data_IF_486668215600
#
_entry.id   IF_486668215600
#
_cell.length_a   1.000
_cell.length_b   1.000
_cell.length_c   1.000
_cell.angle_alpha   90.00
_cell.angle_beta   90.00
_cell.angle_gamma   90.00
#
_symmetry.space_group_name_H-M   'P 1'
#
loop_
_entity.id
_entity.type
_entity.pdbx_description
1 polymer ?
#
# COMPACT_ATOMS: atom_id res chain seq x y z
N UNK A 1 -126.46 -24.62 -34.89
CA UNK A 1 -126.06 -25.57 -35.35
C UNK A 1 -126.16 -26.95 -34.73
N UNK A 2 -124.92 -27.04 -33.89
CA UNK A 2 -125.14 -27.89 -32.67
C UNK A 2 -125.88 -27.85 -31.37
N UNK A 3 -126.59 -26.56 -30.99
CA UNK A 3 -127.84 -26.39 -30.20
C UNK A 3 -129.31 -27.59 -30.54
N UNK A 4 -129.53 -27.29 -31.88
CA UNK A 4 -130.61 -28.36 -32.66
C UNK A 4 -130.81 -29.20 -32.47
N UNK A 5 -129.27 -29.79 -32.78
CA UNK A 5 -128.98 -31.44 -32.55
C UNK A 5 -129.20 -32.14 -31.23
N UNK A 6 -129.44 -31.40 -30.41
CA UNK A 6 -128.56 -31.56 -28.91
C UNK A 6 -130.30 -31.91 -28.49
N UNK A 7 -131.03 -31.11 -28.77
CA UNK A 7 -132.51 -30.47 -28.56
C UNK A 7 -133.46 -32.12 -28.72
N UNK A 8 -133.31 -32.50 -29.94
CA UNK A 8 -133.72 -33.84 -30.68
C UNK A 8 -133.26 -35.19 -30.11
N UNK A 9 -132.03 -35.34 -29.98
CA UNK A 9 -131.85 -36.59 -29.33
C UNK A 9 -131.78 -36.88 -27.67
N UNK A 10 -132.12 -35.58 -27.04
CA UNK A 10 -132.67 -35.32 -25.73
C UNK A 10 -134.40 -36.40 -25.08
N UNK A 11 -134.73 -36.02 -26.75
CA UNK A 11 -136.80 -36.48 -26.60
C UNK A 11 -136.83 -38.13 -26.53
N UNK A 12 -135.55 -38.85 -26.65
CA UNK A 12 -135.46 -40.67 -27.14
C UNK A 12 -134.58 -41.06 -26.24
N UNK A 13 -135.10 -42.20 -25.59
CA UNK A 13 -134.54 -42.79 -24.41
C UNK A 13 -133.26 -43.60 -24.84
N UNK A 14 -132.73 -43.10 -26.10
CA UNK A 14 -131.33 -43.59 -26.93
C UNK A 14 -130.65 -42.54 -26.68
N UNK A 15 -131.24 -41.58 -27.02
CA UNK A 15 -130.07 -39.80 -26.27
C UNK A 15 -129.81 -39.73 -25.38
N UNK A 16 -130.64 -39.99 -23.98
CA UNK A 16 -130.11 -39.19 -23.17
C UNK A 16 -128.96 -40.39 -22.65
N UNK A 17 -129.14 -41.24 -23.19
CA UNK A 17 -128.36 -42.76 -22.65
C UNK A 17 -126.55 -42.36 -23.52
N UNK A 18 -126.87 -41.80 -24.64
CA UNK A 18 -125.58 -41.28 -25.16
C UNK A 18 -125.14 -40.11 -24.12
N UNK A 19 -125.66 -38.94 -23.94
CA UNK A 19 -125.52 -38.02 -23.55
C UNK A 19 -124.83 -38.39 -22.16
N UNK A 20 -125.14 -39.25 -21.46
CA UNK A 20 -124.93 -39.64 -19.96
C UNK A 20 -123.45 -40.29 -19.99
N UNK A 21 -123.30 -40.91 -21.01
CA UNK A 21 -121.77 -41.95 -21.52
C UNK A 21 -120.99 -40.92 -21.43
N UNK A 22 -121.24 -39.80 -23.00
CA UNK A 22 -120.54 -38.47 -23.20
C UNK A 22 -119.95 -37.97 -21.89
N UNK A 23 -120.95 -37.78 -20.83
CA UNK A 23 -120.71 -36.63 -20.01
C UNK A 23 -120.11 -37.12 -19.02
N UNK A 24 -120.20 -38.52 -18.62
CA UNK A 24 -119.32 -39.47 -17.88
C UNK A 24 -117.54 -40.05 -18.78
N UNK A 25 -117.42 -39.75 -19.85
CA UNK A 25 -116.41 -39.78 -20.43
C UNK A 25 -115.32 -38.38 -20.61
N UNK A 26 -116.27 -37.33 -20.78
CA UNK A 26 -115.70 -36.13 -20.86
C UNK A 26 -115.10 -35.84 -18.95
N UNK A 27 -116.12 -36.01 -17.83
CA UNK A 27 -115.85 -35.98 -16.22
C UNK A 27 -114.43 -36.93 -16.50
N UNK A 28 -114.20 -37.96 -16.99
CA UNK A 28 -112.93 -39.11 -16.91
C UNK A 28 -111.93 -37.99 -17.60
N UNK A 29 -112.11 -37.34 -18.60
CA UNK A 29 -111.18 -36.91 -19.12
C UNK A 29 -110.62 -35.48 -19.01
N UNK A 30 -111.73 -34.93 -17.87
CA UNK A 30 -110.82 -34.11 -17.08
C UNK A 30 -109.71 -34.48 -16.26
N UNK A 31 -110.15 -35.73 -15.26
CA UNK A 31 -109.38 -36.07 -14.59
C UNK A 31 -108.13 -36.97 -15.06
N UNK A 32 -108.18 -37.59 -15.92
CA UNK A 32 -107.18 -37.94 -16.81
C UNK A 32 -105.75 -36.30 -16.92
N UNK A 33 -106.57 -35.53 -17.69
CA UNK A 33 -105.65 -34.19 -17.62
C UNK A 33 -105.70 -33.58 -16.78
N UNK A 34 -106.05 -33.63 -15.71
CA UNK A 34 -105.80 -33.09 -14.36
C UNK A 34 -104.47 -33.56 -13.52
N UNK A 35 -104.46 -34.85 -13.77
CA UNK A 35 -103.74 -36.05 -13.11
C UNK A 35 -102.13 -35.75 -13.87
N UNK A 36 -102.29 -35.78 -15.70
CA UNK A 36 -101.25 -35.83 -16.32
C UNK A 36 -100.43 -34.50 -15.68
N UNK A 37 -101.06 -33.25 -15.55
CA UNK A 37 -100.90 -31.92 -15.61
C UNK A 37 -100.34 -31.83 -13.84
N UNK A 38 -100.41 -33.08 -13.28
CA UNK A 38 -99.69 -32.68 -11.82
C UNK A 38 -98.81 -33.79 -11.82
N UNK A 39 -98.80 -34.71 -12.33
CA UNK A 39 -97.20 -35.88 -12.73
C UNK A 39 -96.19 -34.89 -13.59
N UNK A 40 -96.71 -34.19 -15.00
CA UNK A 40 -95.67 -33.31 -15.38
C UNK A 40 -95.19 -32.20 -14.14
N UNK A 41 -96.22 -31.29 -13.37
CA UNK A 41 -95.17 -30.90 -11.94
C UNK A 41 -94.49 -31.29 -11.19
N UNK A 42 -94.72 -32.78 -10.85
CA UNK A 42 -93.87 -33.33 -10.12
C UNK A 42 -92.54 -33.96 -10.85
N UNK A 43 -92.60 -34.56 -12.11
CA UNK A 43 -91.70 -34.51 -12.81
C UNK A 43 -90.21 -33.29 -12.52
N UNK A 44 -90.76 -32.03 -13.17
CA UNK A 44 -90.55 -31.06 -13.25
C UNK A 44 -89.94 -31.41 -12.24
N UNK A 45 -90.41 -30.71 -11.22
CA UNK A 45 -90.10 -30.19 -9.59
C UNK A 45 -88.59 -31.11 -9.66
N UNK A 46 -89.00 -32.47 -9.50
CA UNK A 46 -87.99 -33.26 -9.63
C UNK A 46 -86.71 -33.46 -10.31
N UNK A 47 -86.60 -32.96 -11.79
CA UNK A 47 -85.39 -32.72 -12.33
C UNK A 47 -85.02 -31.49 -11.79
N UNK A 48 -85.30 -30.25 -11.57
CA UNK A 48 -84.81 -29.22 -10.85
C UNK A 48 -84.18 -29.21 -9.66
N UNK A 49 -84.78 -30.26 -9.10
CA UNK A 49 -83.99 -30.17 -7.73
C UNK A 49 -82.56 -31.06 -8.26
N UNK A 50 -83.04 -31.83 -8.79
CA UNK A 50 -82.19 -33.31 -9.40
C UNK A 50 -80.75 -32.26 -10.22
N UNK A 51 -81.02 -31.05 -10.96
CA UNK A 51 -80.13 -30.14 -11.42
C UNK A 51 -79.29 -29.15 -10.10
N UNK A 52 -80.43 -28.68 -9.42
CA UNK A 52 -79.62 -27.78 -8.20
C UNK A 52 -79.17 -28.83 -7.56
N UNK A 53 -79.41 -29.98 -7.16
CA UNK A 53 -78.18 -31.00 -6.71
C UNK A 53 -76.75 -31.28 -7.02
N UNK A 54 -76.96 -31.19 -8.58
CA UNK A 54 -75.60 -31.68 -9.03
C UNK A 54 -74.61 -30.37 -9.36
N UNK A 55 -75.40 -29.09 -9.19
CA UNK A 55 -74.86 -27.99 -9.61
C UNK A 55 -73.74 -27.57 -8.37
N UNK A 56 -75.02 -27.73 -7.10
CA UNK A 56 -74.43 -27.65 -5.92
C UNK A 56 -73.32 -28.41 -5.42
N UNK A 57 -73.06 -29.96 -6.00
CA UNK A 57 -71.92 -30.63 -5.99
C UNK A 57 -70.70 -30.53 -7.09
N UNK A 58 -70.78 -29.95 -7.96
CA UNK A 58 -69.82 -29.46 -8.67
C UNK A 58 -69.42 -27.89 -8.18
N UNK A 59 -70.10 -27.16 -7.65
CA UNK A 59 -69.93 -25.86 -6.95
C UNK A 59 -68.74 -26.40 -5.98
N UNK A 60 -69.03 -27.41 -4.70
CA UNK A 60 -68.70 -28.23 -3.70
C UNK A 60 -67.35 -28.44 -4.28
N UNK A 61 -67.26 -29.29 -5.35
CA UNK A 61 -65.85 -30.12 -5.59
C UNK A 61 -65.02 -28.71 -5.72
N UNK A 62 -65.68 -27.69 -7.01
CA UNK A 62 -64.63 -26.63 -7.24
C UNK A 62 -64.15 -25.65 -6.00
N UNK A 63 -65.18 -25.72 -5.14
CA UNK A 63 -64.10 -25.29 -3.67
C UNK A 63 -63.48 -25.89 -2.64
N UNK A 64 -63.61 -27.16 -3.21
CA UNK A 64 -62.21 -28.60 -2.57
C UNK A 64 -61.14 -28.06 -3.37
N UNK A 65 -61.01 -28.18 -4.41
CA UNK A 65 -59.85 -27.92 -4.93
C UNK A 65 -59.60 -26.70 -4.94
N UNK A 66 -59.95 -25.73 -5.07
CA UNK A 66 -59.17 -23.92 -4.62
C UNK A 66 -58.86 -24.00 -3.51
N UNK A 67 -60.00 -24.49 -2.01
CA UNK A 67 -59.27 -24.64 -0.92
C UNK A 67 -58.21 -25.53 -0.78
N UNK A 68 -57.49 -26.49 -1.26
CA UNK A 68 -56.49 -27.77 -1.48
C UNK A 68 -55.47 -26.99 -2.16
N UNK A 69 -55.47 -25.92 -3.43
CA UNK A 69 -54.69 -25.11 -3.95
C UNK A 69 -54.13 -23.86 -3.09
N UNK A 70 -54.59 -23.39 -2.60
CA UNK A 70 -54.19 -22.60 -1.61
C UNK A 70 -53.70 -23.05 -0.36
N UNK A 71 -54.05 -23.97 0.00
CA UNK A 71 -53.49 -24.67 1.24
C UNK A 71 -51.85 -25.19 0.64
N UNK A 72 -52.00 -25.66 -0.87
CA UNK A 72 -50.62 -25.92 -1.20
C UNK A 72 -49.71 -24.26 -1.30
N UNK A 73 -50.12 -23.32 -1.71
CA UNK A 73 -49.53 -22.13 -1.83
C UNK A 73 -49.06 -21.63 -0.02
N UNK A 74 -49.98 -21.53 0.80
CA UNK A 74 -49.56 -21.57 1.68
C UNK A 74 -48.46 -21.76 2.47
N UNK A 75 -48.11 -23.62 2.58
CA UNK A 75 -47.25 -24.32 2.90
C UNK A 75 -46.03 -23.89 1.94
N UNK A 76 -45.86 -23.49 0.44
CA UNK A 76 -44.47 -22.99 0.11
C UNK A 76 -44.65 -21.70 0.97
N UNK A 77 -45.32 -20.73 0.81
CA UNK A 77 -44.56 -19.23 1.39
C UNK A 77 -44.72 -19.26 2.52
N UNK A 78 -44.65 -20.15 3.75
CA UNK A 78 -44.13 -20.53 4.70
C UNK A 78 -42.79 -21.08 4.84
N UNK A 79 -42.57 -22.03 3.94
CA UNK A 79 -41.16 -22.80 3.68
C UNK A 79 -40.22 -21.63 3.49
N UNK A 80 -40.64 -20.32 1.91
CA UNK A 80 -40.22 -19.71 1.68
C UNK A 80 -39.51 -18.99 2.67
N UNK A 81 -40.65 -18.21 3.59
CA UNK A 81 -40.26 -17.53 5.25
C UNK A 81 -39.64 -17.91 5.67
N UNK A 82 -39.55 -19.11 6.21
CA UNK A 82 -38.63 -19.57 6.56
C UNK A 82 -37.11 -19.60 6.11
N UNK A 83 -36.87 -19.96 5.00
CA UNK A 83 -35.56 -20.15 4.28
C UNK A 83 -35.33 -18.21 3.96
N UNK A 84 -35.92 -17.30 4.38
CA UNK A 84 -36.06 -15.99 4.21
C UNK A 84 -35.21 -15.35 5.42
N UNK A 85 -36.02 -15.88 6.23
CA UNK A 85 -35.44 -16.06 7.88
C UNK A 85 -34.15 -16.22 8.28
N UNK A 86 -33.96 -17.64 8.08
CA UNK A 86 -32.38 -18.13 8.12
C UNK A 86 -31.39 -17.27 7.56
N UNK A 87 -31.68 -17.08 6.08
CA UNK A 87 -30.36 -16.00 5.21
C UNK A 87 -30.40 -14.73 6.34
N UNK A 88 -31.93 -13.84 6.70
CA UNK A 88 -31.18 -12.63 7.28
C UNK A 88 -30.75 -12.58 8.67
N UNK A 89 -30.77 -13.88 9.11
CA UNK A 89 -30.21 -14.07 10.90
C UNK A 89 -28.69 -13.90 9.91
N UNK A 90 -28.08 -15.22 9.38
CA UNK A 90 -27.04 -15.09 8.81
C UNK A 90 -26.11 -14.02 8.57
N UNK A 91 -27.11 -13.19 7.42
CA UNK A 91 -26.63 -11.96 7.29
C UNK A 91 -26.66 -10.99 7.95
N UNK A 92 -27.49 -10.68 9.24
CA UNK A 92 -27.03 -9.98 10.34
C UNK A 92 -25.88 -10.21 10.91
N UNK A 93 -25.59 -11.97 10.98
CA UNK A 93 -24.44 -12.05 11.87
C UNK A 93 -23.38 -11.50 11.36
N UNK A 94 -23.15 -11.95 9.96
CA UNK A 94 -21.96 -11.54 8.67
C UNK A 94 -21.88 -9.94 9.27
N UNK A 95 -22.85 -8.88 9.37
CA UNK A 95 -22.96 -7.50 9.02
C UNK A 95 -22.20 -7.47 10.61
N UNK A 96 -22.11 -7.90 11.77
CA UNK A 96 -21.24 -8.03 13.13
C UNK A 96 -20.04 -8.30 12.77
N UNK A 97 -19.84 -9.12 12.10
CA UNK A 97 -18.53 -9.91 12.44
C UNK A 97 -17.21 -8.58 11.15
N UNK A 98 -18.47 -8.10 10.05
CA UNK A 98 -17.79 -6.98 9.24
C UNK A 98 -17.47 -5.74 10.39
N UNK A 99 -18.69 -5.47 11.22
CA UNK A 99 -18.41 -4.37 12.05
C UNK A 99 -17.55 -4.31 13.13
N UNK A 100 -16.74 -5.43 13.38
CA UNK A 100 -15.67 -5.66 14.04
C UNK A 100 -14.60 -5.52 13.71
N UNK A 101 -14.55 -6.42 12.17
CA UNK A 101 -12.85 -6.27 11.27
C UNK A 101 -12.41 -5.03 10.81
N UNK A 102 -13.93 -4.27 10.59
CA UNK A 102 -14.03 -2.74 10.54
C UNK A 102 -13.15 -2.04 11.62
N UNK A 103 -13.62 -1.97 12.92
CA UNK A 103 -13.08 -1.13 13.83
C UNK A 103 -11.18 -1.98 14.00
N UNK A 104 -10.83 -3.21 13.54
CA UNK A 104 -9.47 -3.71 14.31
C UNK A 104 -8.89 -3.19 13.13
N UNK A 105 -9.90 -2.86 12.10
CA UNK A 105 -8.87 -2.14 10.10
C UNK A 105 -8.44 -0.79 10.59
N UNK A 106 -9.15 -0.37 11.35
CA UNK A 106 -9.14 1.54 11.54
C UNK A 106 -8.41 1.52 12.82
N UNK A 107 -8.30 0.81 13.37
CA UNK A 107 -6.87 0.68 14.80
C UNK A 107 -5.74 0.39 13.87
N UNK A 108 -5.47 -0.52 12.96
CA UNK A 108 -3.84 -0.73 12.07
C UNK A 108 -3.72 0.46 11.83
N UNK A 109 -4.82 1.47 10.89
CA UNK A 109 -4.49 2.48 10.24
C UNK A 109 -4.22 3.70 11.21
N UNK A 110 -4.69 3.59 12.09
CA UNK A 110 -3.93 4.74 13.11
C UNK A 110 -2.67 4.42 13.76
N UNK A 111 -2.56 3.30 13.93
CA UNK A 111 -0.94 2.61 14.25
C UNK A 111 0.19 2.99 13.06
N UNK A 112 -0.08 2.54 11.66
CA UNK A 112 0.57 2.82 10.73
C UNK A 112 0.71 4.43 10.86
N UNK A 113 -0.57 5.21 10.73
CA UNK A 113 -0.41 6.92 10.60
C UNK A 113 0.78 7.06 11.80
N UNK A 114 1.00 7.05 13.12
CA UNK A 114 1.75 7.30 14.02
C UNK A 114 3.09 6.91 13.64
N UNK A 115 3.32 5.44 12.89
CA UNK A 115 4.29 4.93 12.50
C UNK A 115 5.42 5.71 11.36
N UNK A 116 4.18 5.90 10.58
CA UNK A 116 4.87 7.05 9.35
C UNK A 116 5.11 8.28 10.10
N UNK A 117 4.55 8.70 10.86
CA UNK A 117 4.76 10.22 11.79
C UNK A 117 6.07 10.28 12.17
N UNK A 118 6.16 8.98 12.95
CA UNK A 118 7.37 9.05 13.44
C UNK A 118 8.87 8.66 12.68
N UNK A 119 8.71 7.85 11.51
CA UNK A 119 9.48 7.92 10.52
C UNK A 119 10.03 9.24 9.80
N UNK A 120 8.80 9.88 9.58
CA UNK A 120 9.51 11.18 8.77
C UNK A 120 9.93 12.44 9.65
N UNK A 121 9.57 12.48 10.73
CA UNK A 121 10.69 13.05 12.04
C UNK A 121 11.42 12.22 11.98
N UNK A 122 12.26 11.69 11.86
CA UNK A 122 13.41 10.22 12.45
C UNK A 122 14.20 10.40 11.14
N UNK A 123 13.44 11.13 10.24
CA UNK A 123 13.95 11.11 8.54
C UNK A 123 14.81 12.67 8.54
N UNK A 124 13.79 13.44 8.75
CA UNK A 124 14.41 14.92 9.26
C UNK A 124 15.68 15.38 9.99
N UNK A 125 15.57 14.30 11.51
CA UNK A 125 16.70 14.88 11.92
C UNK A 125 18.10 14.14 11.28
N UNK A 126 18.12 12.99 10.97
CA UNK A 126 19.04 12.50 10.17
C UNK A 126 19.69 13.64 9.43
N UNK A 127 18.46 14.00 8.33
CA UNK A 127 19.15 14.51 7.20
C UNK A 127 19.54 16.22 7.84
N UNK A 128 18.77 16.85 9.07
CA UNK A 128 19.54 17.96 9.62
C UNK A 128 21.34 17.15 10.23
N UNK A 129 21.72 16.28 10.97
CA UNK A 129 23.08 15.85 11.21
C UNK A 129 23.67 15.19 10.07
N UNK A 130 23.55 15.04 8.98
CA UNK A 130 23.82 15.08 7.54
C UNK A 130 24.49 16.74 7.09
N UNK A 131 23.61 17.02 7.19
CA UNK A 131 23.67 18.94 6.87
C UNK A 131 25.33 19.53 7.68
N UNK A 132 24.52 18.93 9.11
CA UNK A 132 25.73 19.68 10.10
C UNK A 132 27.04 18.70 9.78
N UNK A 133 27.16 17.81 9.86
CA UNK A 133 28.53 17.01 9.56
C UNK A 133 28.98 17.03 8.23
N UNK A 134 28.49 17.78 7.08
CA UNK A 134 28.86 18.16 6.07
C UNK A 134 29.30 19.79 6.03
N UNK A 135 28.69 20.50 6.92
CA UNK A 135 29.83 21.53 7.51
C UNK A 135 30.67 21.72 8.39
N UNK A 136 30.86 20.67 9.22
CA UNK A 136 31.99 20.67 9.53
C UNK A 136 33.09 20.24 9.25
N UNK A 137 33.02 19.35 8.22
CA UNK A 137 33.77 18.63 7.51
C UNK A 137 34.22 19.63 6.21
N UNK A 138 33.55 20.70 6.13
CA UNK A 138 33.90 21.79 4.76
C UNK A 138 34.54 22.71 5.58
N UNK A 139 34.66 23.28 6.89
CA UNK A 139 35.37 24.15 7.53
C UNK A 139 36.72 23.21 7.68
N UNK A 140 37.09 22.07 8.21
CA UNK A 140 37.93 21.50 8.56
C UNK A 140 38.81 21.17 6.95
N UNK A 141 38.22 21.11 5.97
CA UNK A 141 38.67 20.79 4.31
C UNK A 141 39.50 22.36 4.46
N UNK A 142 38.68 23.56 4.34
CA UNK A 142 39.04 24.78 4.37
C UNK A 142 39.96 25.22 5.47
N UNK A 143 39.91 24.79 6.52
CA UNK A 143 41.32 25.09 7.34
C UNK A 143 42.52 24.28 6.74
N UNK A 144 42.73 23.04 6.51
CA UNK A 144 43.30 21.99 5.99
C UNK A 144 44.21 22.90 5.00
N UNK A 145 43.21 23.06 3.72
CA UNK A 145 43.52 23.75 2.80
C UNK A 145 44.82 25.17 3.00
N UNK A 146 44.22 26.17 4.17
CA UNK A 146 44.57 27.23 4.76
C UNK A 146 46.10 26.86 5.11
N UNK A 147 46.14 25.46 5.89
CA UNK A 147 47.73 24.89 6.65
C UNK A 147 48.39 24.77 5.19
N UNK A 148 47.77 24.06 4.62
CA UNK A 148 48.62 23.68 2.98
C UNK A 148 49.37 24.60 2.21
N UNK A 149 48.54 25.46 2.45
CA UNK A 149 48.87 27.01 1.40
C UNK A 149 50.13 27.54 2.49
N UNK A 150 49.43 27.68 3.23
CA UNK A 150 51.44 28.22 4.30
C UNK A 150 52.38 27.79 4.35
N UNK A 151 52.23 26.22 4.57
CA UNK A 151 53.38 25.40 4.18
C UNK A 151 54.18 25.30 2.83
N UNK A 152 53.11 25.72 2.12
CA UNK A 152 53.76 25.58 0.34
C UNK A 152 54.40 26.83 0.67
N UNK A 153 53.94 28.26 1.34
CA UNK A 153 54.42 29.19 0.90
C UNK A 153 56.13 29.64 1.90
N UNK A 154 56.28 28.34 2.71
CA UNK A 154 57.00 28.83 4.04
C UNK A 154 57.92 28.14 3.63
N UNK A 155 57.69 26.48 3.17
CA UNK A 155 59.11 25.80 2.41
C UNK A 155 60.00 26.20 1.42
N UNK A 156 59.38 27.60 -0.01
CA UNK A 156 60.38 27.85 -0.27
C UNK A 156 61.39 28.89 0.17
N UNK A 157 60.50 29.55 1.21
CA UNK A 157 61.92 30.73 2.03
C UNK A 157 62.57 30.14 3.11
N UNK A 158 62.09 28.55 4.05
CA UNK A 158 63.39 27.61 4.32
C UNK A 158 64.30 28.06 3.33
N UNK A 159 64.31 27.16 2.12
CA UNK A 159 65.22 26.53 1.19
C UNK A 159 66.15 27.98 0.68
N UNK A 160 65.65 29.04 0.81
CA UNK A 160 66.22 30.20 0.53
C UNK A 160 67.05 31.15 1.30
N UNK A 161 66.63 30.70 2.46
CA UNK A 161 67.39 31.45 3.88
C UNK A 161 68.89 30.21 4.22
N UNK A 162 68.14 28.97 3.67
CA UNK A 162 69.34 28.03 3.98
C UNK A 162 70.67 28.16 2.76
N UNK A 163 70.40 28.30 1.61
CA UNK A 163 70.83 28.45 0.63
C UNK A 163 71.83 30.09 0.78
N UNK A 164 71.17 31.13 1.65
CA UNK A 164 72.18 32.41 1.62
C UNK A 164 73.21 32.02 2.87
N UNK A 165 72.66 31.24 3.89
CA UNK A 165 73.45 31.01 4.88
C UNK A 165 74.63 29.71 4.53
N UNK A 166 74.52 29.01 3.77
CA UNK A 166 75.29 28.47 3.08
C UNK A 166 76.53 29.20 2.28
N UNK A 167 75.56 30.03 1.19
CA UNK A 167 76.41 31.25 0.81
C UNK A 167 77.40 32.05 1.81
N UNK A 168 77.02 33.09 2.43
CA UNK A 168 77.85 33.51 3.75
C UNK A 168 78.40 32.75 4.29
N UNK A 169 78.73 31.12 4.79
CA UNK A 169 79.29 30.66 5.38
C UNK A 169 80.85 30.18 4.39
N UNK A 170 80.34 29.94 2.95
CA UNK A 170 81.58 29.59 2.20
C UNK A 170 82.32 30.95 1.99
N UNK A 171 82.13 32.09 1.57
CA UNK A 171 82.71 33.20 1.59
C UNK A 171 83.36 33.48 2.47
N UNK A 172 83.00 33.68 4.23
CA UNK A 172 83.48 33.58 5.19
C UNK A 172 85.18 32.48 5.31
N UNK A 173 84.73 31.48 5.03
CA UNK A 173 85.35 30.19 5.04
C UNK A 173 86.50 30.59 3.78
N UNK A 174 86.52 30.68 2.73
CA UNK A 174 87.46 31.48 2.00
C UNK A 174 88.03 32.65 2.49
N UNK A 175 87.79 33.09 2.44
CA UNK A 175 88.41 34.43 3.34
C UNK A 175 89.18 33.93 4.46
N UNK A 176 89.00 33.29 5.05
CA UNK A 176 89.98 32.57 6.47
C UNK A 176 91.10 31.91 5.46
N UNK A 177 90.51 30.86 4.54
CA UNK A 177 91.96 29.95 4.07
C UNK A 177 92.72 30.91 3.23
N UNK A 178 91.84 32.33 2.72
CA UNK A 178 93.39 33.17 1.80
C UNK A 178 93.65 34.30 2.47
N UNK A 179 93.91 34.05 4.20
CA UNK A 179 94.43 34.81 5.34
C UNK A 179 95.61 33.55 5.80
N UNK A 180 94.79 32.83 6.02
CA UNK A 180 95.89 31.48 6.41
C UNK A 180 96.66 30.69 5.78
N UNK A 181 96.42 31.11 4.58
CA UNK A 181 97.05 29.38 3.56
C UNK A 181 96.94 28.30 3.47
N UNK A 182 95.91 27.84 4.49
CA UNK A 182 95.44 26.20 4.83
C UNK A 182 93.93 26.12 5.10
N UNK A 183 93.37 24.90 5.15
CA UNK A 183 92.36 24.49 5.22
C UNK A 183 92.26 23.28 6.17
N UNK A 184 91.17 23.38 7.77
CA UNK A 184 91.38 22.51 8.27
C UNK A 184 90.30 20.89 7.25
N UNK A 185 90.82 20.28 7.98
CA UNK A 185 90.15 19.08 7.45
C UNK A 185 88.74 18.62 7.60
N UNK A 186 88.79 18.81 8.72
CA UNK A 186 86.77 18.63 9.27
C UNK A 186 86.05 19.85 8.44
N UNK A 187 86.40 21.25 8.49
CA UNK A 187 85.95 22.22 7.51
C UNK A 187 85.93 21.42 6.19
N UNK A 188 86.85 21.54 5.61
CA UNK A 188 87.28 20.63 4.26
C UNK A 188 85.49 19.68 4.51
N UNK A 189 85.40 18.94 5.09
CA UNK A 189 84.30 17.94 5.11
C UNK A 189 83.36 18.28 5.12
N UNK A 190 83.18 19.28 6.54
CA UNK A 190 81.63 20.00 6.72
C UNK A 190 81.05 21.01 5.35
N UNK A 191 81.97 21.74 4.65
CA UNK A 191 81.73 22.20 3.53
C UNK A 191 81.32 21.08 2.78
N UNK A 192 82.02 20.35 2.38
CA UNK A 192 81.67 18.75 0.79
C UNK A 192 80.24 17.89 1.44
N UNK A 193 80.21 18.43 2.64
CA UNK A 193 79.02 17.99 3.14
C UNK A 193 77.22 19.07 2.66
N UNK A 194 78.03 20.11 3.03
CA UNK A 194 76.94 21.36 2.70
C UNK A 194 76.57 21.51 1.38
N UNK A 195 77.73 21.22 0.22
CA UNK A 195 77.54 21.77 -0.38
C UNK A 195 76.57 20.73 -1.22
N UNK A 196 76.81 19.32 -1.10
CA UNK A 196 75.65 18.50 -1.47
C UNK A 196 74.57 19.13 -1.65
N UNK A 197 74.20 19.48 -0.41
CA UNK A 197 72.92 19.78 0.63
C UNK A 197 72.57 21.10 -0.54
N UNK A 198 72.93 21.60 -0.65
CA UNK A 198 72.84 22.87 -1.28
C UNK A 198 72.68 22.68 -3.11
N UNK A 199 73.42 21.74 -3.88
CA UNK A 199 73.44 21.44 -4.80
C UNK A 199 71.90 20.55 -4.88
N UNK A 200 71.23 19.89 -4.09
CA UNK A 200 70.28 19.42 -4.18
C UNK A 200 68.99 20.60 -3.88
N UNK A 201 69.32 21.26 -3.54
CA UNK A 201 68.19 22.49 -3.01
C UNK A 201 68.01 23.54 -4.38
N UNK A 202 68.90 23.11 -4.99
CA UNK A 202 68.91 24.19 -6.81
C UNK A 202 69.77 25.12 -6.65
N UNK A 203 70.84 25.49 -6.20
CA UNK A 203 71.94 25.84 -5.50
C UNK A 203 72.90 26.26 -7.19
N UNK A 204 73.10 27.16 -7.09
CA UNK A 204 73.98 27.82 -8.32
C UNK A 204 75.49 27.17 -8.64
N UNK A 205 75.53 27.53 -9.56
CA UNK A 205 77.55 27.47 -10.17
C UNK A 205 78.21 28.35 -9.25
N UNK A 206 78.24 29.57 -8.92
CA UNK A 206 79.02 30.47 -7.91
C UNK A 206 79.75 29.49 -7.18
N UNK A 207 78.68 28.49 -6.22
CA UNK A 207 79.32 27.97 -5.13
C UNK A 207 80.33 26.77 -5.36
N UNK A 208 80.42 26.30 -6.71
CA UNK A 208 80.77 25.36 -7.02
C UNK A 208 82.63 26.19 -7.23
N UNK A 209 82.27 26.95 -8.18
CA UNK A 209 83.75 28.01 -8.40
C UNK A 209 84.56 28.13 -7.01
N UNK A 210 83.76 28.72 -5.96
CA UNK A 210 84.39 28.76 -4.41
C UNK A 210 84.63 27.69 -4.07
N UNK A 211 83.95 26.55 -3.96
CA UNK A 211 84.20 25.03 -3.93
C UNK A 211 85.47 25.01 -4.13
N UNK A 212 86.14 24.77 -5.68
CA UNK A 212 87.23 24.52 -6.06
C UNK A 212 88.14 25.65 -6.15
N UNK A 213 88.11 26.72 -5.60
CA UNK A 213 89.14 27.56 -5.01
C UNK A 213 89.29 27.21 -3.51
N UNK A 214 88.65 26.49 -3.02
CA UNK A 214 89.01 26.28 -0.93
C UNK A 214 89.26 25.17 -1.07
N UNK A 215 89.54 23.59 -2.14
CA UNK A 215 90.44 22.85 -2.49
C UNK A 215 91.83 22.94 -2.66
N UNK A 216 92.24 23.69 -3.15
CA UNK A 216 93.20 24.36 -3.27
C UNK A 216 94.24 24.39 -2.18
N UNK A 217 93.11 25.35 -1.39
CA UNK A 217 94.80 25.41 0.06
C UNK A 217 95.20 24.18 0.50
N UNK A 218 96.29 24.25 1.10
CA UNK A 218 96.99 22.64 1.83
C UNK A 218 96.03 21.93 3.00
N UNK A 219 95.74 21.19 3.01
CA UNK A 219 94.86 20.90 4.57
C UNK A 219 95.85 20.49 5.69
N UNK A 220 95.26 21.07 6.62
CA UNK A 220 95.81 21.09 7.91
C UNK A 220 95.40 20.35 8.83
N UNK A 221 96.00 19.57 9.45
CA UNK A 221 94.88 19.10 10.90
C UNK A 221 94.63 19.79 12.09
N UNK A 222 93.94 19.60 12.49
CA UNK A 222 93.59 20.61 14.11
C UNK A 222 95.04 21.00 14.66
N UNK A 223 95.79 22.04 15.09
CA UNK A 223 96.36 22.25 16.31
C UNK A 223 95.67 22.18 17.30
N UNK A 224 95.83 21.37 17.70
CA UNK A 224 95.82 20.77 19.40
C UNK A 224 94.25 19.20 19.91
N UNK A 225 94.70 18.14 19.36
CA UNK A 225 94.74 16.80 20.17
C UNK A 225 95.90 16.91 21.13
N UNK A 226 97.05 17.38 19.63
CA UNK A 226 98.42 16.82 19.93
C UNK A 226 99.09 17.50 21.13
N UNK A 227 98.88 19.00 20.48
CA UNK A 227 99.74 20.02 22.11
C UNK A 227 98.31 19.94 23.42
N UNK A 228 97.40 19.09 23.41
CA UNK A 228 96.66 19.45 24.19
C UNK A 228 97.26 18.07 25.12
N UNK A 229 97.20 17.12 24.99
CA UNK A 229 98.13 15.73 25.36
C UNK A 229 99.53 16.30 25.19
N UNK A 230 100.22 16.78 24.23
CA UNK A 230 101.90 17.21 24.56
C UNK A 230 101.74 18.14 25.89
N UNK A 231 101.40 18.94 26.04
CA UNK A 231 101.77 20.19 27.58
C UNK A 231 101.03 19.10 28.36
N UNK A 232 100.22 17.55 28.48
CA UNK A 232 100.11 17.06 29.76
C UNK A 232 101.36 16.42 29.96
N UNK A 233 102.02 15.83 29.05
CA UNK A 233 103.34 14.51 29.82
C UNK A 233 104.24 15.67 29.93
N UNK A 234 103.99 17.04 29.88
CA UNK A 234 105.20 18.01 30.52
C UNK A 234 105.15 18.49 31.89
N UNK A 235 104.06 17.83 32.22
CA UNK A 235 103.67 18.22 33.76
C UNK A 235 103.27 17.39 34.75
N UNK A 236 104.22 16.05 34.23
CA UNK A 236 104.54 14.88 35.43
C UNK A 236 105.71 14.93 35.48
#
# INVERSE_FOLDING_TARGET
MVDYALEQLSQTDLGSRILIILSVIAVIAVVIKYAVVYLKKGITTIASVTIAMKQKSDDWKSLTDQITSVTADLKDIHDDLKMTTQSLTEVTKQMNEEKTRRKEMEKKVEELETQLETLDRSSDKTDQQILELLNDHHEEIKSISRTVANINNSIPMLIESDVETFRTYLVDTYERCKESGTINIYTLQTLAKRFTNYQKEGGNTWAETLMGAIEKFEPTTIPAIDEYYAKKENHQ
#
